data_IF_536569453094
#
_entry.id   IF_536569453094
#
_cell.length_a   1.000
_cell.length_b   1.000
_cell.length_c   1.000
_cell.angle_alpha   90.00
_cell.angle_beta   90.00
_cell.angle_gamma   90.00
#
_symmetry.space_group_name_H-M   'P 1'
#
loop_
_entity.id
_entity.type
_entity.pdbx_description
1 polymer ?
#
# COMPACT_ATOMS: atom_id res chain seq x y z
N UNK A 1 -7.87 -49.14 -47.30
CA UNK A 1 -7.13 -47.92 -46.80
C UNK A 1 -6.89 -46.93 -46.03
N UNK A 2 -5.73 -47.32 -44.74
CA UNK A 2 -5.60 -46.41 -43.73
C UNK A 2 -5.00 -45.14 -43.64
N UNK A 3 -5.41 -44.13 -43.20
CA UNK A 3 -4.46 -42.76 -43.64
C UNK A 3 -3.45 -43.01 -42.53
N UNK A 4 -2.18 -42.43 -42.58
CA UNK A 4 -1.47 -42.80 -41.30
C UNK A 4 -1.04 -41.45 -40.45
N UNK A 5 -1.04 -41.66 -39.36
CA UNK A 5 -1.03 -41.20 -37.91
C UNK A 5 -0.27 -39.87 -38.31
N UNK A 6 -0.59 -38.80 -37.90
CA UNK A 6 0.52 -37.80 -37.69
C UNK A 6 1.12 -38.10 -36.62
N UNK A 7 2.91 -37.52 -36.64
CA UNK A 7 3.64 -37.78 -35.19
C UNK A 7 3.57 -36.41 -35.17
N UNK A 8 2.97 -36.41 -33.51
CA UNK A 8 3.69 -34.75 -33.18
C UNK A 8 5.10 -34.32 -32.98
N UNK A 9 5.59 -33.35 -33.23
CA UNK A 9 6.98 -32.50 -33.38
C UNK A 9 7.15 -32.89 -32.08
N UNK A 10 8.57 -33.68 -31.80
CA UNK A 10 9.63 -33.86 -30.67
C UNK A 10 10.22 -32.52 -30.23
N UNK A 11 9.83 -30.93 -29.23
CA UNK A 11 10.44 -30.48 -28.51
C UNK A 11 12.03 -31.08 -29.01
N UNK A 12 13.01 -29.89 -29.72
CA UNK A 12 13.99 -30.27 -29.70
C UNK A 12 14.86 -30.26 -27.90
N UNK A 13 15.58 -31.02 -27.56
CA UNK A 13 16.04 -30.64 -26.36
C UNK A 13 17.33 -29.47 -26.81
N UNK A 14 18.23 -29.29 -27.40
CA UNK A 14 18.60 -27.79 -27.73
C UNK A 14 18.28 -26.48 -27.13
N UNK A 15 16.81 -26.15 -27.24
CA UNK A 15 16.45 -25.18 -26.40
C UNK A 15 16.63 -25.54 -25.33
N UNK A 16 17.26 -26.62 -24.22
CA UNK A 16 17.54 -26.04 -23.13
C UNK A 16 19.18 -26.46 -22.59
N UNK A 17 19.99 -26.34 -23.90
CA UNK A 17 21.46 -26.08 -23.85
C UNK A 17 21.75 -24.79 -23.64
N UNK A 18 22.76 -24.37 -22.77
CA UNK A 18 23.07 -23.24 -22.14
C UNK A 18 24.65 -23.35 -22.94
N UNK A 19 24.73 -23.21 -24.32
CA UNK A 19 25.57 -23.12 -25.15
C UNK A 19 26.92 -21.57 -24.63
N UNK A 20 27.48 -21.12 -24.05
CA UNK A 20 28.18 -19.70 -23.76
C UNK A 20 28.14 -19.26 -25.18
N UNK A 21 27.83 -18.65 -26.01
CA UNK A 21 28.44 -17.69 -27.25
C UNK A 21 28.63 -16.29 -26.72
N UNK A 22 29.85 -15.33 -27.41
CA UNK A 22 29.52 -14.30 -26.82
C UNK A 22 28.97 -13.33 -27.67
N UNK A 23 27.78 -12.47 -26.57
CA UNK A 23 27.09 -11.88 -27.76
C UNK A 23 25.60 -12.00 -27.02
N UNK A 24 25.07 -12.95 -26.38
CA UNK A 24 23.79 -12.56 -26.20
C UNK A 24 23.52 -12.03 -24.81
N UNK A 25 22.55 -11.55 -24.34
CA UNK A 25 22.44 -10.35 -23.30
C UNK A 25 22.50 -12.22 -22.13
N UNK A 26 22.97 -11.90 -21.31
CA UNK A 26 22.96 -12.81 -20.28
C UNK A 26 21.37 -12.80 -19.17
N UNK A 27 20.94 -13.70 -19.79
CA UNK A 27 19.42 -13.79 -19.14
C UNK A 27 19.80 -15.15 -18.10
N UNK A 28 20.74 -14.53 -17.27
CA UNK A 28 20.56 -14.80 -15.67
C UNK A 28 18.87 -14.76 -15.37
N UNK A 29 18.61 -16.16 -14.09
CA UNK A 29 17.70 -15.77 -13.21
C UNK A 29 17.67 -14.43 -12.77
N UNK A 30 16.19 -14.08 -13.26
CA UNK A 30 15.50 -13.01 -12.52
C UNK A 30 16.52 -12.84 -11.10
N UNK A 31 16.81 -11.82 -10.71
CA UNK A 31 17.63 -11.47 -9.26
C UNK A 31 16.35 -12.16 -8.22
N UNK A 32 16.50 -12.90 -7.29
CA UNK A 32 15.92 -13.34 -6.29
C UNK A 32 14.93 -11.78 -5.60
N UNK A 33 13.77 -12.03 -5.54
CA UNK A 33 12.69 -10.73 -5.32
C UNK A 33 13.62 -10.11 -4.09
N UNK A 34 14.00 -11.05 -2.92
CA UNK A 34 14.88 -10.22 -1.70
C UNK A 34 16.33 -9.32 -2.12
N UNK A 35 16.64 -9.76 -3.41
CA UNK A 35 18.02 -9.16 -4.04
C UNK A 35 17.33 -7.92 -4.99
N UNK A 36 15.95 -7.57 -5.45
CA UNK A 36 15.89 -6.62 -5.60
C UNK A 36 15.49 -5.56 -4.55
N UNK A 37 15.10 -4.12 -4.87
CA UNK A 37 14.91 -2.92 -3.91
C UNK A 37 15.09 -1.79 -4.71
N UNK A 38 13.78 -1.04 -4.57
CA UNK A 38 13.46 0.13 -4.61
C UNK A 38 14.74 1.22 -4.78
N UNK A 39 14.82 2.09 -6.16
CA UNK A 39 16.14 2.78 -6.04
C UNK A 39 15.83 3.95 -5.00
N UNK A 40 14.99 4.36 -4.68
CA UNK A 40 14.52 5.63 -3.13
C UNK A 40 12.69 4.67 -2.52
N UNK A 41 12.84 5.41 -1.93
CA UNK A 41 11.86 4.78 -1.01
C UNK A 41 11.27 6.25 -0.37
N UNK A 42 9.95 6.77 -0.85
CA UNK A 42 8.96 7.66 -0.34
C UNK A 42 7.81 7.63 0.43
N UNK A 43 8.21 7.46 1.98
CA UNK A 43 7.25 6.79 2.09
C UNK A 43 5.62 7.53 2.73
N UNK A 44 4.81 6.93 2.54
CA UNK A 44 3.53 8.24 2.40
C UNK A 44 2.95 8.12 3.84
N UNK A 45 3.23 6.86 4.18
CA UNK A 45 2.46 6.97 6.46
C UNK A 45 3.32 7.18 7.02
N UNK A 46 4.42 7.96 7.59
CA UNK A 46 4.56 7.45 8.94
C UNK A 46 3.95 8.34 10.11
N UNK A 47 3.59 7.47 10.95
CA UNK A 47 2.38 8.35 12.25
C UNK A 47 3.39 8.52 13.41
N UNK A 48 3.08 9.96 13.69
CA UNK A 48 3.61 10.69 15.14
C UNK A 48 2.45 10.42 16.12
N UNK A 49 2.55 9.64 16.64
CA UNK A 49 1.28 9.06 17.89
C UNK A 49 2.20 9.77 19.08
N UNK A 50 3.47 9.94 19.35
CA UNK A 50 3.95 10.71 20.48
C UNK A 50 5.03 11.85 20.52
N UNK A 51 5.41 12.64 21.63
CA UNK A 51 7.00 12.86 20.90
C UNK A 51 7.77 11.58 21.19
N UNK A 52 8.69 12.36 20.01
CA UNK A 52 9.84 10.65 19.69
C UNK A 52 9.32 9.50 18.74
N UNK A 53 8.23 9.62 18.55
CA UNK A 53 7.77 8.74 17.56
C UNK A 53 8.68 8.38 16.04
N UNK A 54 8.55 9.98 15.78
CA UNK A 54 9.64 10.10 14.95
C UNK A 54 10.98 9.42 14.75
N UNK A 55 11.72 9.64 15.94
CA UNK A 55 13.37 9.09 16.14
C UNK A 55 13.04 7.38 16.14
N UNK A 56 12.01 7.09 16.97
CA UNK A 56 11.75 5.40 17.01
C UNK A 56 11.20 4.98 15.65
N UNK A 57 11.06 5.51 14.64
CA UNK A 57 10.52 4.92 13.43
C UNK A 57 11.47 5.49 12.89
N UNK A 58 12.89 6.09 12.67
CA UNK A 58 13.76 6.21 12.60
C UNK A 58 14.79 5.04 12.54
N UNK A 59 14.90 4.96 14.00
CA UNK A 59 15.50 2.98 14.30
C UNK A 59 15.52 1.92 14.07
N UNK A 60 13.66 2.26 14.01
CA UNK A 60 12.71 0.70 13.00
C UNK A 60 13.21 0.54 11.79
N UNK A 61 13.47 1.74 11.09
CA UNK A 61 13.66 1.40 9.83
C UNK A 61 15.08 0.67 9.45
N UNK A 62 15.71 1.04 10.33
CA UNK A 62 17.52 -0.55 10.15
C UNK A 62 18.07 0.02 9.13
N UNK A 63 19.03 -1.22 8.63
CA UNK A 63 20.21 -1.02 7.63
C UNK A 63 19.43 -0.89 6.49
N UNK A 64 18.42 -1.89 6.62
CA UNK A 64 18.17 -2.37 4.96
C UNK A 64 16.99 -0.92 4.52
N UNK A 65 16.19 -0.79 5.67
CA UNK A 65 14.70 0.14 4.55
C UNK A 65 15.22 1.50 5.13
N UNK A 66 15.95 2.15 6.20
CA UNK A 66 16.75 3.25 6.62
C UNK A 66 17.40 3.87 5.67
N UNK A 67 18.07 3.48 4.80
CA UNK A 67 19.54 4.47 3.48
C UNK A 67 18.63 4.62 2.22
N UNK A 68 17.69 4.10 2.24
CA UNK A 68 16.70 4.08 1.40
C UNK A 68 15.61 5.03 1.14
N UNK A 69 15.27 5.80 2.22
CA UNK A 69 14.39 6.81 2.56
C UNK A 69 14.64 8.01 2.35
N UNK A 70 14.27 8.37 1.19
CA UNK A 70 14.71 9.74 1.00
C UNK A 70 13.57 10.73 1.55
N UNK A 71 12.21 10.62 1.55
CA UNK A 71 11.33 11.44 2.07
C UNK A 71 9.53 10.51 2.60
N UNK A 72 9.25 11.51 3.61
CA UNK A 72 8.19 10.73 4.62
C UNK A 72 7.21 11.64 4.20
N UNK A 73 5.69 11.43 4.22
CA UNK A 73 4.82 11.85 4.61
C UNK A 73 3.86 11.91 6.13
N UNK A 74 3.97 12.87 7.23
CA UNK A 74 4.02 12.95 8.90
C UNK A 74 2.30 12.75 8.29
N UNK A 75 2.17 11.66 9.46
CA UNK A 75 0.35 11.33 9.84
C UNK A 75 0.71 12.53 11.11
N UNK A 76 0.05 13.01 10.92
CA UNK A 76 -0.13 13.91 12.86
C UNK A 76 -1.89 13.28 13.57
N UNK A 77 -1.48 13.13 14.70
CA UNK A 77 -2.32 12.89 15.77
C UNK A 77 -3.85 13.81 15.43
N UNK A 78 -4.92 13.01 15.94
CA UNK A 78 -6.32 13.85 16.00
C UNK A 78 -6.36 15.41 16.20
N UNK A 79 -5.85 15.53 17.21
CA UNK A 79 -5.57 16.81 18.01
C UNK A 79 -4.57 17.76 17.36
N UNK A 80 -3.95 17.51 16.41
CA UNK A 80 -2.70 18.20 15.75
C UNK A 80 -3.46 19.07 15.37
N UNK A 81 -4.80 18.91 14.25
CA UNK A 81 -4.89 19.64 13.50
C UNK A 81 -5.37 21.46 14.24
N UNK A 82 -3.58 22.43 14.93
CA UNK A 82 -3.89 23.63 15.11
C UNK A 82 -3.01 23.73 14.45
N UNK A 83 -2.94 25.77 13.63
CA UNK A 83 -2.14 26.28 13.25
C UNK A 83 -1.07 26.22 14.04
N UNK A 84 -0.78 26.60 15.74
CA UNK A 84 0.20 27.12 16.16
C UNK A 84 1.05 25.46 16.42
N UNK A 85 0.24 24.29 16.21
CA UNK A 85 1.12 22.82 16.14
C UNK A 85 1.44 22.99 14.99
N UNK A 86 1.34 23.36 13.66
CA UNK A 86 1.71 23.64 12.20
C UNK A 86 2.62 24.16 12.47
N UNK A 87 2.66 25.55 12.62
CA UNK A 87 3.96 26.27 12.53
C UNK A 87 5.06 25.88 13.64
N UNK A 88 4.95 25.25 14.63
CA UNK A 88 6.30 24.58 15.54
C UNK A 88 6.49 22.89 14.74
N UNK A 89 6.15 22.56 14.19
CA UNK A 89 6.77 21.86 13.82
C UNK A 89 8.43 22.21 12.74
N UNK A 90 9.31 21.83 13.54
CA UNK A 90 11.05 21.85 13.38
C UNK A 90 10.66 20.75 12.38
N UNK A 91 10.63 20.53 11.18
CA UNK A 91 11.16 19.71 9.92
C UNK A 91 12.16 19.97 9.77
N UNK A 92 12.56 18.72 10.28
CA UNK A 92 14.53 18.57 10.38
C UNK A 92 14.84 18.27 8.86
N UNK A 93 15.54 18.96 8.59
CA UNK A 93 16.32 19.03 7.23
C UNK A 93 16.63 17.77 6.40
N UNK A 94 17.22 17.04 7.89
CA UNK A 94 17.70 15.34 7.27
C UNK A 94 16.96 14.70 6.18
N UNK A 95 15.82 14.52 6.92
CA UNK A 95 14.32 13.37 6.29
C UNK A 95 13.36 14.69 5.65
N UNK A 96 13.43 14.51 3.90
CA UNK A 96 12.84 15.26 3.10
C UNK A 96 11.17 15.31 3.87
N UNK A 97 10.67 15.67 4.27
CA UNK A 97 9.22 15.75 4.67
C UNK A 97 7.85 16.19 3.37
N UNK A 98 7.49 15.67 2.34
CA UNK A 98 6.91 16.06 1.35
C UNK A 98 5.08 16.11 1.60
N UNK A 99 4.91 16.24 2.64
CA UNK A 99 3.60 16.17 3.03
C UNK A 99 3.41 16.12 4.71
N UNK A 100 2.19 16.50 4.66
CA UNK A 100 1.97 16.39 6.42
C UNK A 100 0.47 15.94 6.05
N UNK A 101 -0.05 15.00 6.61
CA UNK A 101 -1.17 14.13 6.55
C UNK A 101 -2.19 14.61 7.98
N UNK A 102 -2.80 15.44 7.68
CA UNK A 102 -3.85 16.26 8.95
C UNK A 102 -5.16 15.91 9.09
N UNK A 103 -5.18 15.49 10.43
CA UNK A 103 -6.72 14.89 10.68
C UNK A 103 -8.34 15.69 10.22
N UNK A 104 -9.38 15.36 9.58
CA UNK A 104 -9.90 16.88 9.27
C UNK A 104 -10.77 16.32 10.48
N UNK A 105 -11.19 17.78 11.09
CA UNK A 105 -12.57 17.74 12.11
C UNK A 105 -13.99 18.01 11.03
N UNK A 106 -14.32 16.84 11.26
CA UNK A 106 -15.67 16.97 10.80
C UNK A 106 -16.94 18.26 11.82
N UNK A 107 -16.51 18.64 12.46
CA UNK A 107 -17.05 19.27 13.06
C UNK A 107 -16.62 20.96 13.13
N UNK A 108 -17.11 21.66 13.16
CA UNK A 108 -17.29 22.90 12.45
C UNK A 108 -16.76 23.15 10.87
N UNK A 109 -16.06 24.67 10.38
CA UNK A 109 -15.81 25.21 9.33
C UNK A 109 -14.51 24.21 8.87
N UNK A 110 -14.53 24.48 7.22
CA UNK A 110 -13.10 23.58 6.99
C UNK A 110 -11.99 24.37 7.14
N UNK A 111 -11.11 23.77 8.32
CA UNK A 111 -10.03 24.06 8.52
C UNK A 111 -9.03 24.57 7.55
N UNK A 112 -9.07 26.06 7.22
CA UNK A 112 -7.42 26.91 6.29
C UNK A 112 -6.39 26.60 6.83
N UNK A 113 -5.89 25.87 6.85
CA UNK A 113 -4.17 25.57 7.40
C UNK A 113 -3.44 26.23 6.37
N UNK A 114 -2.10 26.86 6.77
CA UNK A 114 -0.55 26.94 6.14
C UNK A 114 0.39 26.17 7.11
N UNK A 115 0.41 25.45 5.95
CA UNK A 115 2.18 24.44 6.26
C UNK A 115 3.29 24.80 5.40
N UNK A 116 4.53 24.49 6.14
CA UNK A 116 5.58 24.98 5.03
C UNK A 116 5.89 23.80 4.04
N UNK A 117 5.09 22.89 3.90
CA UNK A 117 5.15 21.38 3.30
C UNK A 117 3.95 21.64 2.55
N UNK A 118 3.09 20.91 1.41
CA UNK A 118 2.10 20.64 0.92
C UNK A 118 0.93 19.78 2.23
N UNK A 119 0.00 20.03 2.33
CA UNK A 119 -0.88 19.34 3.15
C UNK A 119 -2.05 18.05 2.45
N UNK A 120 -2.44 16.98 3.27
CA UNK A 120 -3.23 16.39 2.60
C UNK A 120 -4.00 16.21 3.80
N UNK A 121 -5.22 15.98 3.87
CA UNK A 121 -6.37 16.01 4.99
C UNK A 121 -6.56 14.45 5.22
N UNK A 122 -6.57 13.60 6.22
CA UNK A 122 -6.93 12.28 6.77
C UNK A 122 -8.58 12.30 7.37
N UNK A 123 -9.19 11.25 6.85
CA UNK A 123 -10.44 10.98 7.34
C UNK A 123 -11.17 9.61 7.59
N UNK A 124 -11.45 9.31 9.02
CA UNK A 124 -11.91 8.08 9.52
C UNK A 124 -13.53 7.71 8.98
N UNK A 125 -13.32 6.82 8.20
CA UNK A 125 -14.73 6.40 7.30
C UNK A 125 -15.22 5.17 8.36
N UNK A 126 -16.44 5.61 9.23
CA UNK A 126 -16.68 4.31 9.71
C UNK A 126 -18.92 4.05 9.35
N UNK A 127 -18.96 5.14 9.07
CA UNK A 127 -20.35 4.97 8.26
C UNK A 127 -20.90 6.47 7.60
N UNK A 128 -21.63 6.10 6.18
CA UNK A 128 -22.15 7.44 5.27
C UNK A 128 -22.49 8.07 6.21
N UNK A 129 -21.89 9.52 5.74
CA UNK A 129 -22.71 10.84 6.62
C UNK A 129 -22.71 11.90 5.43
N UNK A 130 -23.86 12.52 5.19
CA UNK A 130 -23.30 13.57 4.26
C UNK A 130 -22.70 14.76 4.51
N UNK A 131 -22.50 14.84 6.03
CA UNK A 131 -21.50 15.93 5.99
C UNK A 131 -19.80 15.24 5.69
N UNK A 132 -19.60 14.37 5.77
CA UNK A 132 -18.10 13.69 5.32
C UNK A 132 -18.06 13.68 3.82
N UNK A 133 -19.44 13.12 3.14
CA UNK A 133 -19.11 13.69 2.04
C UNK A 133 -18.80 15.25 1.25
N UNK A 134 -19.51 15.96 1.94
CA UNK A 134 -19.74 17.51 1.70
C UNK A 134 -17.61 17.71 1.95
N UNK A 135 -17.71 17.45 3.36
CA UNK A 135 -16.16 17.58 3.65
C UNK A 135 -14.93 17.32 2.60
N UNK A 136 -15.02 15.68 2.54
CA UNK A 136 -14.34 15.47 1.45
C UNK A 136 -14.37 15.80 -0.22
N UNK A 137 -15.69 16.44 -0.66
CA UNK A 137 -15.38 17.10 -1.68
C UNK A 137 -14.72 18.30 -1.60
N UNK A 138 -15.12 18.99 -0.54
CA UNK A 138 -14.25 20.58 -0.26
C UNK A 138 -12.88 19.97 -0.30
N UNK A 139 -12.70 19.10 0.79
CA UNK A 139 -10.66 18.54 0.37
C UNK A 139 -10.51 18.21 -0.78
N UNK A 140 -10.65 17.27 -1.32
CA UNK A 140 -10.37 16.40 -2.55
C UNK A 140 -10.58 17.57 -3.98
N UNK A 141 -10.65 18.92 -3.36
CA UNK A 141 -11.28 19.80 -4.42
C UNK A 141 -9.56 20.89 -4.14
N UNK A 142 -8.89 20.36 -3.72
CA UNK A 142 -7.62 21.20 -2.96
C UNK A 142 -6.44 20.54 -2.95
N UNK A 143 -6.68 19.54 -2.20
CA UNK A 143 -5.55 18.73 -1.45
C UNK A 143 -5.57 17.57 -1.22
N UNK A 144 -5.11 16.53 -1.67
CA UNK A 144 -4.87 15.18 -1.42
C UNK A 144 -5.43 14.54 -0.06
N UNK A 145 -6.42 13.37 -0.47
CA UNK A 145 -7.39 12.89 0.73
C UNK A 145 -7.01 11.69 1.00
N UNK A 146 -6.70 10.97 2.58
CA UNK A 146 -6.27 10.18 2.92
C UNK A 146 -7.90 9.56 3.90
N UNK A 147 -8.44 8.64 3.13
CA UNK A 147 -9.19 7.87 4.00
C UNK A 147 -9.00 6.78 4.60
N UNK A 148 -9.45 6.85 6.10
CA UNK A 148 -9.22 5.44 6.96
C UNK A 148 -10.31 4.81 6.78
N UNK A 149 -10.40 3.70 6.46
CA UNK A 149 -11.44 2.50 6.03
C UNK A 149 -11.59 2.03 7.68
N UNK A 150 -12.53 2.34 8.06
CA UNK A 150 -12.88 1.75 9.40
C UNK A 150 -14.45 0.41 9.84
N UNK A 151 -15.01 0.87 9.04
CA UNK A 151 -16.43 0.14 8.37
C UNK A 151 -15.82 -1.71 8.74
N UNK A 152 -17.06 -2.43 8.86
CA UNK A 152 -16.71 -4.03 8.87
C UNK A 152 -16.96 -3.99 7.68
N UNK A 153 -15.66 -4.50 6.58
CA UNK A 153 -15.66 -5.40 5.55
C UNK A 153 -15.57 -6.80 5.63
N UNK A 154 -15.74 -7.32 6.81
CA UNK A 154 -15.58 -8.83 6.94
C UNK A 154 -16.58 -9.67 7.06
N UNK A 155 -17.56 -9.25 7.72
CA UNK A 155 -18.54 -9.47 7.77
C UNK A 155 -20.18 -9.55 7.01
N UNK A 156 -20.11 -8.29 5.86
CA UNK A 156 -20.88 -8.28 4.90
C UNK A 156 -20.52 -7.82 3.89
N UNK A 157 -21.65 -7.47 2.92
CA UNK A 157 -21.83 -6.50 1.61
C UNK A 157 -21.84 -5.36 1.94
N UNK A 158 -22.19 -4.30 2.88
CA UNK A 158 -23.53 -3.04 3.08
C UNK A 158 -22.26 -2.47 3.63
N UNK A 159 -21.09 -3.06 4.46
CA UNK A 159 -19.36 -2.01 4.32
C UNK A 159 -19.24 -1.92 2.84
N UNK A 160 -18.95 -2.58 2.15
CA UNK A 160 -18.21 -2.29 0.90
C UNK A 160 -19.30 -1.56 -0.33
N UNK A 161 -20.98 -1.68 -0.34
CA UNK A 161 -21.86 -1.11 -0.50
C UNK A 161 -21.34 0.70 -0.41
N UNK A 162 -21.25 1.06 1.10
CA UNK A 162 -21.11 1.98 1.70
C UNK A 162 -20.21 2.92 1.58
N UNK A 163 -19.04 2.12 0.93
CA UNK A 163 -18.10 2.56 0.63
C UNK A 163 -17.91 3.04 -0.98
N UNK A 164 -18.70 1.95 -1.64
CA UNK A 164 -18.62 2.35 -2.81
C UNK A 164 -19.43 3.80 -3.44
N UNK A 165 -20.39 3.79 -2.42
CA UNK A 165 -21.38 5.08 -2.30
C UNK A 165 -20.67 6.23 -1.89
N UNK A 166 -19.83 5.97 -1.11
CA UNK A 166 -19.11 7.13 -0.58
C UNK A 166 -18.38 8.02 -2.04
N UNK A 167 -17.43 6.74 -2.40
CA UNK A 167 -16.45 6.94 -3.52
C UNK A 167 -17.27 7.53 -4.32
N UNK A 168 -18.20 6.90 -5.51
CA UNK A 168 -18.62 7.62 -6.15
C UNK A 168 -19.54 8.56 -5.86
N UNK A 169 -20.49 9.10 -5.30
CA UNK A 169 -20.83 10.44 -4.35
C UNK A 169 -20.03 11.66 -4.45
N UNK A 170 -18.47 11.48 -3.93
CA UNK A 170 -17.25 12.33 -3.71
C UNK A 170 -16.57 12.41 -5.30
N UNK A 171 -16.39 11.08 -6.15
CA UNK A 171 -16.01 11.55 -7.21
C UNK A 171 -16.48 12.11 -8.26
N UNK A 172 -18.13 11.44 -8.33
CA UNK A 172 -18.86 11.91 -9.32
C UNK A 172 -19.93 13.42 -8.83
N UNK A 173 -20.13 14.23 -10.13
CA UNK A 173 -21.40 15.04 -10.06
C UNK A 173 -22.32 14.50 -11.38
N UNK A 174 -23.57 14.82 -10.72
CA UNK A 174 -24.52 15.03 -11.71
C UNK A 174 -24.72 15.98 -12.64
N UNK A 175 -24.59 15.69 -14.06
CA UNK A 175 -24.60 16.34 -15.47
C UNK A 175 -26.24 17.48 -15.27
N UNK A 176 -26.48 18.04 -16.26
CA UNK A 176 -27.73 18.53 -16.77
C UNK A 176 -28.62 17.37 -16.84
N UNK A 177 -28.59 16.75 -17.49
CA UNK A 177 -29.39 15.50 -18.17
C UNK A 177 -29.30 14.22 -16.67
N UNK A 178 -28.91 14.34 -15.33
CA UNK A 178 -28.79 13.67 -14.24
C UNK A 178 -27.68 12.29 -14.34
N UNK A 179 -27.21 12.57 -15.12
CA UNK A 179 -25.82 10.92 -15.53
C UNK A 179 -25.00 11.67 -14.29
N UNK A 180 -24.46 10.59 -13.93
CA UNK A 180 -22.93 11.09 -13.27
C UNK A 180 -22.04 11.12 -14.05
N UNK A 181 -21.48 12.20 -13.79
CA UNK A 181 -19.59 12.42 -14.41
C UNK A 181 -18.97 12.62 -13.62
N UNK A 182 -17.49 11.92 -13.73
CA UNK A 182 -16.36 12.46 -13.14
C UNK A 182 -16.11 13.59 -13.02
N UNK A 183 -15.59 13.65 -11.62
CA UNK A 183 -15.44 15.67 -11.40
C UNK A 183 -13.95 15.64 -12.12
N UNK A 184 -13.94 16.88 -12.63
CA UNK A 184 -12.73 16.87 -13.44
C UNK A 184 -11.45 17.85 -12.49
N UNK A 185 -10.52 17.65 -12.44
CA UNK A 185 -9.24 17.94 -12.00
C UNK A 185 -8.98 17.70 -10.04
N UNK A 186 -9.69 16.59 -9.79
CA UNK A 186 -10.15 16.31 -8.64
C UNK A 186 -9.01 15.97 -7.90
N UNK A 187 -8.17 15.84 -6.76
CA UNK A 187 -7.26 15.49 -6.14
C UNK A 187 -7.01 14.07 -5.83
N UNK A 188 -6.39 13.17 -5.75
CA UNK A 188 -6.20 11.83 -5.62
C UNK A 188 -6.94 11.44 -4.24
N UNK A 189 -7.28 10.48 -3.87
CA UNK A 189 -8.20 10.09 -2.76
C UNK A 189 -7.03 8.66 -2.73
N UNK A 190 -7.01 8.51 -1.21
CA UNK A 190 -6.22 7.20 -0.82
C UNK A 190 -6.68 6.45 -0.07
N UNK A 191 -7.28 5.69 -0.36
CA UNK A 191 -7.93 4.34 0.46
C UNK A 191 -6.63 3.45 1.73
N UNK A 192 -6.70 3.66 3.22
CA UNK A 192 -6.32 2.95 3.76
C UNK A 192 -7.01 1.67 4.14
N UNK A 193 -6.43 0.87 4.98
CA UNK A 193 -7.17 -0.42 5.87
C UNK A 193 -8.13 -1.32 4.53
N UNK A 194 -7.44 -1.41 3.01
CA UNK A 194 -7.58 -2.20 2.25
C UNK A 194 -6.66 -3.14 1.52
N UNK A 195 -5.49 -2.51 2.09
CA UNK A 195 -4.44 -3.47 1.10
C UNK A 195 -3.15 -3.53 2.31
N UNK A 196 -2.52 -4.73 3.28
CA UNK A 196 -4.32 -5.71 3.51
C UNK A 196 -5.45 -5.32 4.10
N UNK A 197 -6.80 -5.65 3.93
CA UNK A 197 -7.72 -5.72 5.13
C UNK A 197 -7.42 -6.05 5.92
N UNK A 198 -8.09 -5.22 7.46
CA UNK A 198 -7.82 -5.57 8.37
C UNK A 198 -8.28 -7.03 8.71
N UNK A 199 -8.31 -8.43 9.80
CA UNK A 199 -8.49 -9.46 10.41
C UNK A 199 -7.78 -9.92 11.09
N UNK A 200 -8.13 -11.08 11.01
CA UNK A 200 -6.96 -12.70 12.08
C UNK A 200 -6.23 -13.49 11.04
N UNK A 201 -4.87 -13.83 11.46
CA UNK A 201 -4.18 -14.65 10.89
C UNK A 201 -4.51 -15.95 11.67
N UNK A 202 -5.48 -16.47 12.59
CA UNK A 202 -6.15 -17.68 12.92
C UNK A 202 -6.18 -18.73 11.80
N UNK A 203 -7.11 -17.75 10.66
CA UNK A 203 -7.76 -18.62 9.78
C UNK A 203 -6.57 -18.69 8.30
N UNK A 204 -6.44 -20.03 8.10
CA UNK A 204 -4.88 -20.35 7.63
C UNK A 204 -5.32 -19.74 5.65
N UNK A 205 -4.51 -19.43 4.96
CA UNK A 205 -4.73 -18.83 3.89
C UNK A 205 -5.30 -19.46 2.90
N UNK A 206 -5.21 -20.82 3.25
CA UNK A 206 -5.70 -21.67 1.74
C UNK A 206 -7.31 -21.90 1.97
N UNK A 207 -7.87 -21.34 3.21
CA UNK A 207 -9.35 -21.49 3.62
C UNK A 207 -9.71 -20.18 3.34
N UNK A 208 -8.71 -18.83 3.13
CA UNK A 208 -9.53 -17.77 3.21
C UNK A 208 -9.65 -17.57 1.36
N UNK A 209 -8.64 -18.28 0.72
CA UNK A 209 -9.09 -18.26 -0.39
C UNK A 209 -10.41 -18.68 -1.12
N UNK A 210 -11.45 -19.60 -0.12
CA UNK A 210 -13.05 -19.94 -0.56
C UNK A 210 -13.59 -19.05 0.28
N UNK A 211 -13.03 -18.05 1.21
CA UNK A 211 -13.65 -17.30 2.51
C UNK A 211 -14.49 -16.32 1.79
N UNK A 212 -16.19 -16.14 1.85
CA UNK A 212 -16.88 -14.90 1.45
C UNK A 212 -16.38 -13.51 2.03
N UNK A 213 -15.50 -13.67 2.35
CA UNK A 213 -14.91 -12.06 2.78
C UNK A 213 -13.38 -11.67 1.74
N UNK A 214 -13.07 -12.92 1.83
CA UNK A 214 -11.86 -13.07 0.49
C UNK A 214 -12.51 -12.64 -1.11
N UNK A 215 -14.01 -13.43 -1.41
CA UNK A 215 -14.31 -13.08 -2.43
C UNK A 215 -15.17 -11.97 -2.37
N UNK A 216 -15.49 -11.65 -1.92
CA UNK A 216 -16.33 -10.08 -1.72
C UNK A 216 -15.10 -9.22 -1.76
N UNK A 217 -13.69 -9.33 -0.88
CA UNK A 217 -12.32 -8.40 -1.90
C UNK A 217 -12.25 -8.06 -2.90
N UNK A 218 -12.15 -9.54 -3.67
CA UNK A 218 -11.63 -9.90 -4.77
C UNK A 218 -12.64 -8.77 -5.74
N UNK A 219 -13.76 -8.94 -5.71
CA UNK A 219 -15.16 -8.42 -6.13
C UNK A 219 -14.88 -7.02 -6.45
N UNK A 220 -14.96 -6.40 -5.14
CA UNK A 220 -15.48 -5.15 -4.48
C UNK A 220 -13.81 -4.09 -5.04
N UNK A 221 -12.70 -4.50 -4.72
CA UNK A 221 -11.48 -4.03 -5.30
C UNK A 221 -11.30 -3.56 -6.31
N UNK A 222 -12.06 -4.39 -7.56
CA UNK A 222 -12.22 -4.09 -9.07
C UNK A 222 -13.36 -2.78 -8.88
N UNK A 223 -14.17 -2.97 -8.89
CA UNK A 223 -15.25 -1.73 -8.62
C UNK A 223 -14.67 -0.45 -8.24
N UNK A 224 -14.06 -0.81 -6.85
CA UNK A 224 -13.12 0.50 -6.78
C UNK A 224 -11.83 0.89 -7.70
N UNK A 225 -11.89 0.22 -8.38
CA UNK A 225 -10.53 0.80 -9.53
C UNK A 225 -11.56 1.44 -10.58
N UNK A 226 -12.13 1.47 -10.57
CA UNK A 226 -13.39 2.28 -11.47
C UNK A 226 -12.93 3.79 -11.83
N UNK A 227 -12.79 4.25 -10.48
CA UNK A 227 -12.56 5.44 -10.03
C UNK A 227 -10.84 5.76 -10.12
N UNK A 228 -10.81 6.95 -11.10
CA UNK A 228 -9.12 7.09 -11.93
C UNK A 228 -8.65 7.36 -11.23
N UNK A 229 -9.24 8.71 -10.14
CA UNK A 229 -7.91 9.27 -8.95
C UNK A 229 -7.97 8.58 -7.52
N UNK A 230 -8.76 7.12 -7.51
CA UNK A 230 -8.85 6.31 -6.34
C UNK A 230 -7.15 5.72 -6.40
N UNK A 231 -7.03 5.66 -5.37
CA UNK A 231 -5.27 5.18 -4.52
C UNK A 231 -5.43 3.71 -4.12
N UNK A 232 -5.05 3.15 -3.09
CA UNK A 232 -4.77 2.39 -2.26
C UNK A 232 -3.57 2.59 -1.33
N UNK A 233 -3.05 2.69 -0.39
CA UNK A 233 -2.07 2.73 0.60
C UNK A 233 -1.75 1.22 1.41
N UNK A 234 -0.42 1.08 0.88
CA UNK A 234 -0.56 -0.46 1.05
C UNK A 234 0.88 -0.50 2.54
N UNK A 235 -0.68 -0.33 3.52
CA UNK A 235 0.45 -0.21 4.94
C UNK A 235 0.40 -1.41 5.54
N UNK A 236 1.02 -2.21 6.70
CA UNK A 236 1.24 -2.89 7.69
C UNK A 236 -0.86 -3.09 8.01
N UNK A 237 -1.10 -4.42 7.80
CA UNK A 237 -2.35 -4.67 8.16
C UNK A 237 -2.37 -4.73 9.68
N UNK A 238 -4.14 -4.28 10.61
CA UNK A 238 -3.93 -4.64 11.75
C UNK A 238 -4.65 -6.53 12.14
N UNK A 239 -4.10 -7.20 12.02
CA UNK A 239 -4.39 -8.84 11.94
C UNK A 239 -4.42 -9.29 13.41
N UNK A 240 -4.31 -8.39 14.83
CA UNK A 240 -4.23 -8.57 16.31
C UNK A 240 -3.03 -9.40 16.42
N UNK A 241 -2.18 -9.12 15.44
CA UNK A 241 -0.55 -9.75 15.71
C UNK A 241 0.73 -8.96 15.33
N UNK A 242 1.61 -8.66 15.98
CA UNK A 242 2.87 -7.54 15.44
C UNK A 242 3.48 -8.58 14.14
N UNK A 243 3.86 -7.17 13.62
CA UNK A 243 4.74 -7.84 12.47
C UNK A 243 5.82 -8.46 13.04
N UNK A 244 6.40 -9.73 11.96
CA UNK A 244 6.91 -10.76 12.40
C UNK A 244 8.23 -9.53 11.91
N UNK A 245 9.35 -10.17 12.93
CA UNK A 245 10.61 -9.73 12.88
C UNK A 245 11.64 -10.34 12.02
N UNK A 246 12.33 -9.11 11.00
CA UNK A 246 12.73 -10.09 9.93
C UNK A 246 14.17 -10.48 10.45
N UNK A 247 15.17 -11.45 9.63
CA UNK A 247 15.99 -11.71 9.56
C UNK A 247 17.07 -10.73 9.51
N UNK A 248 18.41 -10.71 10.45
CA UNK A 248 19.52 -9.38 10.56
C UNK A 248 20.46 -9.66 9.48
N UNK A 249 20.67 -8.41 8.81
CA UNK A 249 21.50 -8.27 7.80
C UNK A 249 22.82 -9.22 7.95
N UNK A 250 23.11 -10.17 6.75
CA UNK A 250 24.11 -11.22 7.09
C UNK A 250 23.97 -12.67 7.97
N UNK A 251 22.46 -12.54 8.37
CA UNK A 251 22.49 -13.92 8.84
C UNK A 251 22.59 -15.29 7.84
N UNK A 252 23.36 -16.05 8.21
CA UNK A 252 22.98 -17.48 7.76
C UNK A 252 22.10 -18.56 8.01
N UNK A 253 21.59 -19.07 6.87
CA UNK A 253 20.46 -20.40 6.99
C UNK A 253 21.14 -21.65 7.99
N UNK A 254 20.37 -21.95 8.63
CA UNK A 254 21.36 -22.85 9.58
C UNK A 254 21.80 -23.89 8.67
N UNK A 255 21.17 -24.53 7.70
CA UNK A 255 21.27 -25.64 7.20
C UNK A 255 22.45 -25.18 5.56
N UNK A 256 23.85 -25.62 5.14
CA UNK A 256 24.69 -25.16 4.46
C UNK A 256 24.02 -24.95 3.02
N UNK A 257 22.91 -25.39 2.63
CA UNK A 257 22.07 -25.69 1.07
C UNK A 257 20.91 -24.96 1.65
N UNK A 258 20.46 -24.40 2.78
CA UNK A 258 19.22 -23.54 2.98
C UNK A 258 18.72 -22.39 1.82
N UNK A 259 18.09 -22.02 1.84
CA UNK A 259 18.12 -20.16 1.17
C UNK A 259 18.09 -19.30 2.27
N UNK A 260 18.11 -17.89 1.83
CA UNK A 260 17.68 -17.17 2.46
C UNK A 260 16.03 -17.09 3.15
N UNK A 261 15.36 -17.86 2.19
CA UNK A 261 13.93 -18.04 2.41
C UNK A 261 13.50 -18.93 3.85
N UNK A 262 14.94 -19.95 3.91
CA UNK A 262 14.49 -20.65 5.33
C UNK A 262 14.97 -19.70 6.55
N UNK A 263 15.49 -18.99 6.82
CA UNK A 263 15.37 -17.56 7.78
C UNK A 263 14.01 -16.99 8.45
N UNK A 264 13.56 -17.14 7.35
CA UNK A 264 11.60 -16.91 7.69
C UNK A 264 11.14 -17.76 8.51
N UNK A 265 10.40 -16.97 9.95
CA UNK A 265 9.71 -17.98 10.25
C UNK A 265 8.83 -18.18 9.56
N UNK A 266 7.88 -19.32 9.81
CA UNK A 266 6.74 -20.11 9.54
C UNK A 266 5.36 -18.38 9.83
N UNK A 267 6.05 -18.11 10.76
CA UNK A 267 4.59 -16.20 10.85
C UNK A 267 4.74 -15.42 9.51
N UNK A 268 6.04 -14.98 9.20
CA UNK A 268 6.38 -14.28 8.63
C UNK A 268 6.12 -14.95 6.73
N UNK A 269 6.26 -16.42 6.58
CA UNK A 269 6.12 -16.90 5.67
C UNK A 269 4.49 -16.51 5.37
N UNK A 270 3.54 -17.01 6.47
CA UNK A 270 2.36 -16.52 6.27
C UNK A 270 1.72 -15.47 6.16
N UNK A 271 2.88 -14.65 6.79
CA UNK A 271 2.49 -12.94 6.70
C UNK A 271 2.49 -12.57 5.36
N UNK A 272 4.01 -13.17 4.83
CA UNK A 272 3.80 -12.68 3.05
C UNK A 272 3.16 -13.41 2.52
N UNK A 273 2.72 -15.03 2.60
CA UNK A 273 1.44 -15.35 1.50
C UNK A 273 0.43 -14.70 1.52
N UNK A 274 -0.07 -14.25 2.68
CA UNK A 274 -1.72 -13.70 3.32
C UNK A 274 -1.45 -12.17 2.62
N UNK A 275 -0.57 -11.73 2.54
CA UNK A 275 -0.11 -10.33 2.17
C UNK A 275 -0.50 -10.16 0.95
N UNK A 276 0.62 -11.16 -0.33
CA UNK A 276 0.75 -11.43 -1.25
C UNK A 276 -1.16 -11.89 -1.99
N UNK A 277 -1.78 -12.65 -0.57
CA UNK A 277 -3.14 -13.19 -1.28
C UNK A 277 -4.18 -11.89 -1.73
N UNK A 278 -3.99 -10.76 -0.70
CA UNK A 278 -4.70 -9.39 -1.25
C UNK A 278 -4.04 -8.50 -2.12
N UNK A 279 -2.44 -8.55 -2.10
CA UNK A 279 -2.03 -7.62 -3.10
C UNK A 279 -2.31 -7.84 -4.77
N UNK A 280 -2.56 -9.43 -5.28
CA UNK A 280 -2.35 -9.91 -6.75
C UNK A 280 -3.81 -9.33 -6.90
N UNK A 281 -4.77 -9.36 -6.21
CA UNK A 281 -6.40 -8.52 -6.93
C UNK A 281 -6.01 -6.98 -6.76
N UNK A 282 -5.07 -6.34 -6.42
CA UNK A 282 -5.14 -5.01 -5.93
C UNK A 282 -4.28 -4.98 -7.00
N UNK A 283 -3.29 -5.37 -7.37
CA UNK A 283 -2.64 -4.93 -8.69
C UNK A 283 -3.01 -5.12 -10.00
N UNK A 284 -4.07 -6.11 -9.86
CA UNK A 284 -4.95 -6.40 -11.31
C UNK A 284 -5.87 -5.38 -11.20
N UNK A 285 -6.50 -4.71 -10.34
CA UNK A 285 -7.47 -4.08 -10.32
C UNK A 285 -7.26 -2.59 -10.75
N UNK A 286 -5.60 -1.87 -9.51
CA UNK A 286 -5.41 -0.82 -9.44
C UNK A 286 -4.10 -0.37 -10.42
N UNK A 287 -3.55 -1.73 -10.98
CA UNK A 287 -2.15 -1.56 -11.02
C UNK A 287 -1.01 -0.77 -10.39
N UNK A 288 0.34 -1.23 -10.33
CA UNK A 288 1.13 -0.83 -9.26
C UNK A 288 1.24 0.93 -9.11
N UNK A 289 0.74 1.33 -10.16
CA UNK A 289 0.65 2.72 -10.39
C UNK A 289 -0.02 3.61 -9.65
N UNK A 290 -1.32 2.58 -8.55
CA UNK A 290 -1.84 3.27 -7.67
C UNK A 290 -2.09 2.77 -6.70
N UNK A 291 -0.83 2.03 -6.02
CA UNK A 291 -0.43 1.64 -4.60
C UNK A 291 0.76 2.69 -4.13
N UNK A 292 0.00 3.01 -3.22
CA UNK A 292 1.43 3.69 -2.12
C UNK A 292 2.12 2.99 -0.95
N UNK A 293 2.96 3.32 -0.89
CA UNK A 293 3.43 2.58 -0.07
C UNK A 293 3.83 3.15 1.65
N UNK A 294 3.37 2.61 2.82
CA UNK A 294 3.25 3.31 4.19
C UNK A 294 4.20 2.80 5.08
N UNK A 295 4.69 3.07 5.92
CA UNK A 295 5.54 2.37 6.94
C UNK A 295 4.95 1.74 8.35
N UNK A 296 4.24 2.73 8.61
CA UNK A 296 3.25 2.79 9.82
C UNK A 296 1.95 2.33 9.94
N UNK A 297 1.38 1.60 10.89
CA UNK A 297 0.24 0.65 10.93
C UNK A 297 -1.03 2.62 10.70
N UNK A 298 -2.40 2.06 10.57
CA UNK A 298 -3.21 3.03 10.30
C UNK A 298 -3.80 3.68 12.34
N UNK A 299 -4.16 4.93 12.00
CA UNK A 299 -4.41 5.26 13.22
C UNK A 299 -4.94 4.37 14.12
N UNK A 300 -6.01 3.77 13.17
CA UNK A 300 -6.91 2.84 13.94
C UNK A 300 -6.28 1.23 14.38
N UNK A 301 -5.14 1.06 13.73
CA UNK A 301 -4.78 -0.34 14.30
C UNK A 301 -4.37 -0.35 15.65
N UNK A 302 -4.94 -2.10 16.01
CA UNK A 302 -4.65 -2.61 17.54
C UNK A 302 -3.36 -3.27 17.38
N UNK A 303 -2.46 -3.87 16.31
CA UNK A 303 -1.47 -4.27 16.17
C UNK A 303 -0.05 -3.43 16.06
N UNK A 304 0.77 -4.13 16.39
CA UNK A 304 2.10 -3.20 16.36
C UNK A 304 2.71 -3.59 15.28
N UNK A 305 3.86 -2.62 14.89
CA UNK A 305 4.32 -2.83 13.54
C UNK A 305 5.61 -2.28 13.74
N UNK A 306 6.62 -2.78 12.93
CA UNK A 306 7.75 -2.02 12.69
C UNK A 306 8.39 -1.78 11.33
N UNK A 307 8.69 -0.60 11.99
CA UNK A 307 8.75 -0.23 10.18
C UNK A 307 9.69 -1.03 8.90
N UNK A 308 11.04 -1.21 9.12
CA UNK A 308 12.21 -2.11 8.59
C UNK A 308 11.41 -3.68 8.69
N UNK A 309 10.71 -4.34 9.53
CA UNK A 309 9.87 -5.50 9.08
C UNK A 309 8.92 -5.23 8.06
N UNK A 310 7.99 -4.55 8.48
CA UNK A 310 6.85 -3.99 7.24
C UNK A 310 7.80 -4.22 5.80
N UNK A 311 8.26 -3.29 5.79
CA UNK A 311 9.03 -2.50 4.66
C UNK A 311 9.63 -4.39 3.80
N UNK A 312 10.57 -4.85 4.58
CA UNK A 312 10.98 -6.13 4.31
C UNK A 312 9.94 -7.10 3.02
N UNK A 313 9.00 -7.08 4.17
CA UNK A 313 7.78 -8.08 4.19
C UNK A 313 7.11 -7.46 2.58
N UNK A 314 6.55 -6.20 2.66
CA UNK A 314 6.26 -5.60 1.90
C UNK A 314 6.69 -5.28 0.52
N UNK A 315 8.00 -5.19 0.88
CA UNK A 315 8.76 -5.27 -0.77
C UNK A 315 9.23 -6.45 -1.13
N UNK A 316 9.26 -7.74 -0.55
CA UNK A 316 9.63 -9.35 -0.88
C UNK A 316 8.19 -9.85 -1.88
N UNK A 317 7.16 -9.10 -1.10
CA UNK A 317 5.43 -9.33 -2.04
C UNK A 317 5.64 -8.73 -2.91
N UNK A 318 6.22 -7.29 -3.04
CA UNK A 318 5.76 -6.78 -4.45
C UNK A 318 6.86 -7.21 -5.70
N UNK A 319 8.12 -7.34 -5.01
CA UNK A 319 9.03 -8.17 -6.18
C UNK A 319 8.79 -9.08 -6.61
N UNK A 320 7.96 -10.31 -5.86
CA UNK A 320 7.28 -11.27 -6.21
C UNK A 320 6.50 -11.33 -7.01
N UNK A 321 5.35 -10.40 -7.00
CA UNK A 321 4.28 -10.08 -8.44
C UNK A 321 4.51 -9.09 -9.12
N UNK A 322 5.32 -8.20 -8.86
CA UNK A 322 5.78 -7.15 -10.05
C UNK A 322 7.14 -7.97 -10.16
N UNK A 323 7.39 -8.13 -12.00
CA UNK A 323 8.79 -8.34 -12.49
C UNK A 323 9.31 -7.07 -12.87
N UNK A 324 9.79 -6.06 -13.01
CA UNK A 324 9.92 -5.08 -13.03
C UNK A 324 10.21 -3.76 -12.18
N UNK A 325 11.49 -3.05 -12.49
CA UNK A 325 11.95 -2.37 -11.70
C UNK A 325 11.43 -0.96 -11.26
N UNK A 326 10.29 -0.80 -13.02
CA UNK A 326 9.20 0.67 -12.64
C UNK A 326 8.19 0.24 -11.74
N UNK A 327 7.86 -1.02 -11.61
CA UNK A 327 6.42 -0.99 -10.81
C UNK A 327 6.83 -1.19 -9.28
N UNK A 328 8.51 -1.71 -9.00
CA UNK A 328 8.74 -1.39 -7.79
C UNK A 328 8.95 -0.02 -6.90
N UNK A 329 9.91 0.76 -8.30
CA UNK A 329 9.86 2.09 -7.74
C UNK A 329 8.68 3.23 -7.88
N UNK A 330 7.53 2.75 -8.61
CA UNK A 330 6.39 2.96 -8.31
C UNK A 330 5.71 3.00 -7.06
N UNK A 331 5.27 1.90 -6.63
CA UNK A 331 4.43 1.14 -5.28
C UNK A 331 5.84 2.07 -4.38
N UNK A 332 7.09 2.18 -3.87
CA UNK A 332 7.91 2.77 -2.76
C UNK A 332 8.52 4.12 -3.38
N UNK A 333 7.81 4.77 -4.35
CA UNK A 333 8.63 6.05 -4.44
C UNK A 333 7.99 7.07 -5.40
N UNK A 334 7.64 6.45 -6.57
CA UNK A 334 7.46 7.87 -7.38
C UNK A 334 5.91 8.18 -7.25
N UNK A 335 4.82 7.09 -6.66
CA UNK A 335 3.45 7.35 -6.57
C UNK A 335 3.22 8.33 -5.32
N UNK A 336 3.71 7.96 -4.10
CA UNK A 336 3.82 9.15 -3.39
C UNK A 336 4.78 10.55 -3.51
N UNK A 337 5.75 10.62 -4.25
CA UNK A 337 6.02 11.73 -4.53
C UNK A 337 4.89 12.79 -5.24
N UNK A 338 4.01 11.95 -6.69
CA UNK A 338 3.29 12.49 -7.44
C UNK A 338 2.29 12.61 -6.69
N UNK A 339 1.21 12.09 -5.64
CA UNK A 339 0.30 12.72 -4.91
C UNK A 339 0.61 13.56 -3.97
N UNK A 340 1.63 12.98 -2.86
CA UNK A 340 1.51 14.57 -1.66
C UNK A 340 2.67 15.46 -2.17
N UNK A 341 3.88 14.98 -2.77
CA UNK A 341 4.60 16.53 -3.06
C UNK A 341 4.54 17.56 -4.48
N UNK A 342 3.09 17.76 -4.33
CA UNK A 342 2.75 18.93 -5.50
C UNK A 342 2.50 19.86 -4.67
#
# INVERSE_FOLDING_TARGET
MSKPARRTPKLNPALFSTAVGAGAPTGGLPPSPSAQNPTQVHDAHVELASPGALLQWKADAGEVYGPKIKSVVLALPENAASKDVLGSLAISSELGVIALSIPYPLSGPPPELTAPVPIAYSFAFKEPSDALVEALKWASDKHPVDIDVQVDLVNGEQGWEALEELVMKVTTVADSDGKRVPIPNLKPIVLSNLLPPPGALAVPTVKLLTHPMYLAYQSRIASLSFSQNVYLKYLPPDWNTPTPTSPRPGAQPVDPEGSIRDLDSEEKKEWKRRTKMYLGPAIEAFGYARLVFGSSPSTASTSTSNAGDWYQIAKESVAELVVDQEGLDAVFGTNAKTIYGA
#
